data_IF_237574087194
#
_entry.id   IF_237574087194
#
_cell.length_a   1.000
_cell.length_b   1.000
_cell.length_c   1.000
_cell.angle_alpha   90.00
_cell.angle_beta   90.00
_cell.angle_gamma   90.00
#
_symmetry.space_group_name_H-M   'P 1'
#
loop_
_entity.id
_entity.type
_entity.pdbx_description
1 polymer ?
#
# COMPACT_ATOMS: atom_id res chain seq x y z
N UNK A 1 5.50 -12.64 -5.56
CA UNK A 1 5.67 -10.90 -5.59
C UNK A 1 5.95 -10.43 -7.04
N UNK A 2 5.81 -9.54 -7.69
CA UNK A 2 6.58 -9.05 -8.90
C UNK A 2 7.25 -7.58 -8.70
N UNK A 3 8.15 -7.41 -9.52
CA UNK A 3 9.31 -6.23 -9.38
C UNK A 3 9.07 -5.18 -8.61
N UNK A 4 7.30 -4.93 -9.47
CA UNK A 4 6.71 -3.44 -9.05
C UNK A 4 6.58 -3.40 -7.73
N UNK A 5 5.58 -4.65 -6.95
CA UNK A 5 5.12 -4.86 -5.90
C UNK A 5 6.41 -5.17 -4.57
N UNK A 6 7.35 -5.70 -5.08
CA UNK A 6 8.94 -5.35 -4.09
C UNK A 6 9.14 -3.80 -4.77
N UNK A 7 9.48 -3.11 -5.43
CA UNK A 7 9.49 -1.65 -5.38
C UNK A 7 8.63 -0.72 -4.62
N UNK A 8 7.51 -0.65 -4.58
CA UNK A 8 6.29 -0.32 -3.63
C UNK A 8 6.37 -0.54 -2.52
N UNK A 9 6.80 -1.83 -2.28
CA UNK A 9 7.14 -2.37 -0.71
C UNK A 9 7.98 -1.62 0.07
N UNK A 10 9.43 -1.65 -0.83
CA UNK A 10 10.11 -0.87 -0.30
C UNK A 10 10.66 0.51 -0.19
N UNK A 11 9.48 1.48 -0.72
CA UNK A 11 9.34 2.59 -1.03
C UNK A 11 8.28 2.97 0.65
N UNK A 12 7.33 2.20 0.06
CA UNK A 12 6.63 2.68 1.73
C UNK A 12 7.21 1.94 2.39
N UNK A 13 7.95 0.87 3.23
CA UNK A 13 8.49 0.57 4.36
C UNK A 13 9.57 1.76 4.73
N UNK A 14 9.93 2.59 4.13
CA UNK A 14 11.27 3.81 3.58
C UNK A 14 10.56 4.61 4.69
N UNK A 15 9.10 4.64 4.18
CA UNK A 15 7.66 6.23 4.44
C UNK A 15 7.02 5.96 5.70
N UNK A 16 7.82 4.56 6.79
CA UNK A 16 6.55 3.69 7.26
C UNK A 16 7.38 4.98 8.81
N UNK A 17 6.70 4.87 9.40
CA UNK A 17 6.45 4.98 10.95
C UNK A 17 7.88 4.01 11.84
N UNK A 18 8.55 4.93 12.28
CA UNK A 18 9.75 3.50 13.24
C UNK A 18 8.82 2.55 14.37
N UNK A 19 8.89 1.40 13.82
CA UNK A 19 7.82 0.35 14.92
C UNK A 19 6.32 0.28 14.37
N UNK A 20 6.34 1.16 13.07
CA UNK A 20 5.18 0.00 12.44
C UNK A 20 5.21 -0.78 11.31
N UNK A 21 7.01 -1.21 10.95
CA UNK A 21 7.39 -1.58 10.00
C UNK A 21 6.35 -2.82 9.20
N UNK A 22 6.31 -3.60 11.14
CA UNK A 22 5.84 -5.50 10.86
C UNK A 22 4.05 -4.90 10.12
N UNK A 23 3.11 -3.85 10.86
CA UNK A 23 1.76 -3.94 10.52
C UNK A 23 1.92 -3.42 9.35
N UNK A 24 2.67 -2.62 8.86
CA UNK A 24 2.88 -1.99 7.01
C UNK A 24 2.84 -3.19 5.91
N UNK A 25 4.21 -4.20 6.45
CA UNK A 25 4.28 -5.20 5.67
C UNK A 25 3.39 -6.22 5.93
N UNK A 26 2.33 -6.49 6.74
CA UNK A 26 1.46 -7.28 7.02
C UNK A 26 0.34 -6.94 5.45
N UNK A 27 -0.39 -5.37 6.29
CA UNK A 27 -1.10 -4.75 4.91
C UNK A 27 -0.65 -4.82 3.91
N UNK A 28 0.49 -4.52 3.46
CA UNK A 28 1.00 -4.82 1.77
C UNK A 28 0.68 -6.42 1.93
N UNK A 29 1.10 -7.08 2.38
CA UNK A 29 1.28 -8.73 1.98
C UNK A 29 -0.02 -9.14 1.48
N UNK A 30 -1.36 -8.87 2.02
CA UNK A 30 -2.90 -9.00 2.14
C UNK A 30 -3.25 -8.39 1.02
N UNK A 31 -2.66 -6.61 0.54
CA UNK A 31 -3.47 -6.36 -0.60
C UNK A 31 -2.09 -6.84 -2.02
N UNK A 32 -1.07 -7.60 -1.53
CA UNK A 32 -0.43 -8.04 -2.86
C UNK A 32 -1.14 -9.56 -3.33
N UNK A 33 -1.77 -9.97 -1.87
CA UNK A 33 -2.27 -11.37 -2.18
C UNK A 33 -3.61 -11.49 -3.01
N UNK A 34 -4.18 -10.09 -2.44
CA UNK A 34 -5.69 -9.92 -3.27
C UNK A 34 -5.14 -9.17 -4.42
N UNK A 35 -4.45 -8.47 -4.87
CA UNK A 35 -4.11 -8.34 -6.03
C UNK A 35 -4.12 -9.73 -7.11
N UNK A 36 -3.21 -10.49 -6.94
CA UNK A 36 -2.89 -12.30 -7.54
C UNK A 36 -4.01 -12.51 -7.63
N UNK A 37 -5.17 -12.64 -6.53
CA UNK A 37 -6.20 -13.29 -6.46
C UNK A 37 -7.34 -12.40 -7.58
N UNK A 38 -7.03 -11.38 -7.71
CA UNK A 38 -8.61 -10.51 -8.30
C UNK A 38 -9.08 -10.07 -7.55
N UNK A 39 -9.40 -10.31 -6.19
CA UNK A 39 -10.25 -9.26 -5.16
C UNK A 39 -9.74 -8.30 -4.68
N UNK A 40 -8.32 -7.50 -5.55
CA UNK A 40 -7.93 -5.82 -5.16
C UNK A 40 -9.07 -5.46 -6.07
N UNK A 41 -10.01 -4.72 -5.28
CA UNK A 41 -11.35 -3.46 -5.93
C UNK A 41 -11.09 -2.51 -5.05
N UNK A 42 -11.65 -1.50 -5.74
CA UNK A 42 -12.32 -0.04 -5.57
C UNK A 42 -12.09 0.51 -4.10
N UNK A 43 -13.21 -0.67 -3.32
CA UNK A 43 -13.84 -0.55 -1.92
C UNK A 43 -12.49 -1.18 -0.79
N UNK A 44 -11.54 -2.70 -1.17
CA UNK A 44 -10.24 -2.86 -0.77
C UNK A 44 -9.95 -1.74 -0.57
N UNK A 45 -9.16 -1.14 -1.86
CA UNK A 45 -8.19 0.31 -2.08
C UNK A 45 -8.76 1.11 -0.74
N UNK A 46 -10.30 1.93 -1.01
CA UNK A 46 -10.82 2.67 -0.27
C UNK A 46 -10.32 2.49 1.46
N UNK A 47 -10.59 1.06 2.19
CA UNK A 47 -10.27 1.14 3.55
C UNK A 47 -8.87 0.40 3.90
N UNK A 48 -8.09 0.09 2.98
CA UNK A 48 -6.53 -0.26 2.85
C UNK A 48 -6.04 1.54 2.87
N UNK A 49 -6.28 2.56 2.40
CA UNK A 49 -5.44 3.65 1.89
C UNK A 49 -5.62 4.65 3.76
N UNK A 50 -6.57 4.73 4.22
CA UNK A 50 -6.63 4.98 5.34
C UNK A 50 -5.87 4.54 6.52
N UNK A 51 -5.58 3.27 6.40
CA UNK A 51 -5.00 2.54 7.74
C UNK A 51 -3.45 2.61 6.85
N UNK A 52 -2.96 2.52 5.99
CA UNK A 52 -1.70 2.68 5.09
C UNK A 52 -0.92 4.06 5.68
N UNK A 53 -2.20 5.32 5.56
CA UNK A 53 -1.60 6.10 5.98
C UNK A 53 -1.52 6.63 7.50
N UNK A 54 -2.11 5.75 8.12
CA UNK A 54 -1.93 6.19 9.62
C UNK A 54 -0.64 4.92 9.83
N UNK A 55 -0.09 4.41 9.20
CA UNK A 55 1.55 3.90 9.71
C UNK A 55 2.36 4.45 8.92
N UNK A 56 2.32 6.01 8.02
CA UNK A 56 3.30 6.19 7.51
C UNK A 56 3.46 7.87 8.82
N UNK A 57 4.68 8.00 8.14
CA UNK A 57 5.22 9.17 9.04
C UNK A 57 5.07 10.70 8.46
N UNK A 58 4.34 11.31 8.98
CA UNK A 58 3.71 12.57 8.93
C UNK A 58 4.06 13.51 8.17
N UNK A 59 5.49 13.52 7.57
CA UNK A 59 6.20 14.26 6.59
C UNK A 59 6.22 13.49 4.90
N UNK A 60 5.40 12.26 5.35
CA UNK A 60 5.76 11.76 4.09
C UNK A 60 4.24 11.06 3.39
N UNK A 61 3.40 11.70 4.43
CA UNK A 61 1.54 11.18 4.12
C UNK A 61 1.46 11.22 2.27
N UNK A 62 1.49 12.94 2.39
CA UNK A 62 1.11 13.49 0.68
C UNK A 62 2.00 12.59 -0.29
N UNK A 63 3.24 12.29 0.01
CA UNK A 63 3.90 11.60 -1.17
C UNK A 63 3.65 10.55 -1.35
N UNK A 64 3.09 9.55 -0.30
CA UNK A 64 2.40 8.28 0.02
C UNK A 64 1.32 8.14 -0.79
N UNK A 65 0.45 9.30 -0.30
CA UNK A 65 -1.08 9.32 -0.88
C UNK A 65 -1.18 9.15 -2.50
N UNK A 66 -0.09 10.14 -2.93
CA UNK A 66 0.02 10.24 -4.63
C UNK A 66 0.49 9.42 -4.76
N UNK A 67 1.08 8.46 -4.37
CA UNK A 67 1.74 6.88 -5.24
C UNK A 67 0.85 5.77 -4.72
N UNK A 68 0.33 5.89 -4.01
CA UNK A 68 -1.24 4.99 -3.68
C UNK A 68 -2.02 4.82 -4.55
N UNK A 69 -2.46 6.44 -4.95
CA UNK A 69 -3.81 7.10 -5.95
C UNK A 69 -3.45 6.18 -7.52
N UNK A 70 -1.94 6.34 -7.70
CA UNK A 70 -1.63 6.12 -9.11
C UNK A 70 -1.48 4.49 -8.96
N UNK A 71 -0.91 4.06 -8.15
CA UNK A 71 -0.62 2.61 -7.79
C UNK A 71 -2.04 1.60 -7.70
N UNK A 72 -2.86 2.02 -7.21
CA UNK A 72 -4.03 1.52 -6.79
C UNK A 72 -5.13 1.61 -8.07
N UNK A 73 -5.23 2.66 -8.77
CA UNK A 73 -6.23 2.92 -9.74
C UNK A 73 -5.57 2.03 -11.38
N UNK A 74 -3.78 1.50 -11.48
CA UNK A 74 -3.27 0.45 -12.19
C UNK A 74 -3.57 -0.52 -11.75
N UNK A 75 -4.04 -1.02 -10.48
CA UNK A 75 -4.15 -2.35 -10.08
C UNK A 75 -5.92 -2.59 -9.50
N UNK A 76 -6.56 -2.09 -9.30
CA UNK A 76 -8.08 -2.56 -9.15
C UNK A 76 -8.63 -2.85 -10.47
N UNK A 77 -9.28 -4.37 -9.63
CA UNK A 77 -9.64 -5.38 -11.01
C UNK A 77 -11.04 -4.43 -11.54
N UNK A 78 -11.01 -4.63 -12.81
CA UNK A 78 -12.20 -3.84 -13.62
C UNK A 78 -13.70 -4.55 -13.18
#
# INVERSE_FOLDING_TARGET
MNEGQQKFQAFILERTEDGRESAMKELLSESFKKQDSGDFDQMYLMAMVPKMVSYIREDKRDEVMEVVQKFGASHVSK
#
